data_IF_652622430706
#
_entry.id   IF_652622430706
#
_cell.length_a   1.000
_cell.length_b   1.000
_cell.length_c   1.000
_cell.angle_alpha   90.00
_cell.angle_beta   90.00
_cell.angle_gamma   90.00
#
_symmetry.space_group_name_H-M   'P 1'
#
loop_
_entity.id
_entity.type
_entity.pdbx_description
1 polymer ?
#
# COMPACT_ATOMS: atom_id res chain seq x y z
N UNK A 1 -8.32 -3.62 -25.36
CA UNK A 1 -7.63 -4.42 -24.05
C UNK A 1 -7.67 -3.53 -22.72
N UNK A 2 -8.53 -4.23 -21.94
CA UNK A 2 -8.76 -3.32 -20.65
C UNK A 2 -7.43 -3.73 -20.22
N UNK A 3 -6.46 -3.07 -19.55
CA UNK A 3 -5.74 -3.15 -18.72
C UNK A 3 -6.51 -2.64 -17.47
N UNK A 4 -6.49 -3.64 -16.64
CA UNK A 4 -7.82 -3.42 -15.45
C UNK A 4 -6.45 -2.89 -14.31
N UNK A 5 -6.61 -1.37 -14.22
CA UNK A 5 -6.37 -0.23 -13.88
C UNK A 5 -6.48 -0.41 -12.08
N UNK A 6 -7.13 -1.26 -11.90
CA UNK A 6 -7.54 -1.41 -10.26
C UNK A 6 -7.43 -2.73 -9.90
N UNK A 7 -7.39 -2.94 -8.72
CA UNK A 7 -7.23 -4.25 -7.76
C UNK A 7 -8.94 -4.72 -7.63
N UNK A 8 -9.30 -6.17 -7.84
CA UNK A 8 -10.62 -6.31 -7.61
C UNK A 8 -10.88 -5.69 -5.78
N UNK A 9 -11.53 -5.04 -5.68
CA UNK A 9 -12.99 -4.25 -5.08
C UNK A 9 -12.82 -5.32 -3.89
N UNK A 10 -12.79 -6.77 -3.84
CA UNK A 10 -12.96 -8.16 -2.84
C UNK A 10 -12.06 -8.69 -2.79
N UNK A 11 -11.09 -7.74 -1.42
CA UNK A 11 -9.79 -8.54 -1.57
C UNK A 11 -10.16 -9.65 0.18
N UNK A 12 -11.34 -9.26 0.80
CA UNK A 12 -11.59 -10.48 2.05
C UNK A 12 -11.40 -11.48 1.91
N UNK A 13 -11.40 -13.03 0.41
CA UNK A 13 -11.08 -13.63 0.51
C UNK A 13 -9.27 -14.49 0.48
N UNK A 14 -8.67 -13.64 1.24
CA UNK A 14 -7.27 -13.20 0.75
C UNK A 14 -6.92 -13.34 2.22
N UNK A 15 -7.48 -13.77 3.07
CA UNK A 15 -7.39 -13.54 4.93
C UNK A 15 -5.82 -14.43 5.22
N UNK A 16 -5.40 -15.15 4.72
CA UNK A 16 -4.43 -15.63 4.87
C UNK A 16 -3.00 -15.03 3.89
N UNK A 17 -3.56 -13.97 3.48
CA UNK A 17 -2.24 -13.25 2.46
C UNK A 17 -1.40 -12.59 3.48
N UNK A 18 0.00 -12.99 3.86
CA UNK A 18 0.84 -12.75 4.42
C UNK A 18 1.87 -11.86 3.54
N UNK A 19 1.93 -11.73 2.47
CA UNK A 19 2.52 -10.68 1.54
C UNK A 19 2.09 -10.38 0.32
N UNK A 20 2.23 -9.42 -0.32
CA UNK A 20 1.41 -8.71 -1.56
C UNK A 20 2.31 -7.99 -2.32
N UNK A 21 2.72 -8.02 -3.55
CA UNK A 21 3.46 -6.95 -4.24
C UNK A 21 2.74 -7.22 -5.42
N UNK A 22 2.79 -5.27 -5.65
CA UNK A 22 1.86 -4.83 -6.85
C UNK A 22 3.30 -4.03 -7.57
N UNK A 23 4.17 -4.52 -7.54
CA UNK A 23 5.72 -3.61 -7.81
C UNK A 23 5.25 -3.84 -9.49
N UNK A 24 5.74 -2.70 -10.26
CA UNK A 24 5.74 -2.21 -11.51
C UNK A 24 4.18 -2.44 -11.72
N UNK A 25 3.32 -2.60 -11.23
CA UNK A 25 2.01 -2.55 -11.80
C UNK A 25 1.71 -1.06 -12.21
N UNK A 26 0.61 -0.93 -12.94
CA UNK A 26 -0.33 0.13 -13.47
C UNK A 26 -1.54 0.30 -12.38
N UNK A 27 -1.61 -0.04 -10.92
CA UNK A 27 -2.50 0.46 -10.27
C UNK A 27 -2.50 1.63 -9.83
N UNK A 28 -3.59 2.30 -10.30
CA UNK A 28 -3.72 3.94 -9.94
C UNK A 28 -4.67 4.42 -8.33
N UNK A 29 -5.15 2.71 -7.52
CA UNK A 29 -5.39 3.26 -6.80
C UNK A 29 -5.51 1.65 -5.88
N UNK A 30 -5.06 1.29 -4.65
CA UNK A 30 -5.90 0.76 -3.87
C UNK A 30 -6.85 0.41 -3.39
N UNK A 31 -7.75 -0.46 -3.60
CA UNK A 31 -9.50 -0.78 -2.78
C UNK A 31 -8.99 -0.55 -1.41
N UNK A 32 -10.21 -0.01 -0.67
CA UNK A 32 -10.98 0.12 0.45
C UNK A 32 -10.49 -1.26 1.44
N UNK A 33 -11.06 -2.43 0.86
CA UNK A 33 -10.91 -3.94 0.66
C UNK A 33 -9.50 -4.40 1.30
N UNK A 34 -8.89 -4.01 0.93
CA UNK A 34 -7.08 -3.94 1.10
C UNK A 34 -6.74 -4.22 3.08
N UNK A 35 -7.80 -3.40 4.04
CA UNK A 35 -8.19 -3.40 5.56
C UNK A 35 -8.45 -4.40 5.48
N UNK A 36 -8.96 -5.37 4.88
CA UNK A 36 -9.12 -6.54 5.22
C UNK A 36 -8.51 -7.80 5.41
N UNK A 37 -6.74 -7.85 4.66
CA UNK A 37 -6.11 -8.39 4.67
C UNK A 37 -5.27 -8.28 5.95
N UNK A 38 -5.36 -8.72 7.24
CA UNK A 38 -5.53 -8.41 9.13
C UNK A 38 -3.95 -9.39 8.69
N UNK A 39 -3.90 -10.42 8.39
CA UNK A 39 -2.48 -11.28 8.54
C UNK A 39 -1.47 -10.73 7.61
N UNK A 40 -1.91 -9.32 6.17
CA UNK A 40 -0.56 -8.99 5.77
C UNK A 40 0.10 -8.84 6.67
N UNK A 41 1.52 -9.12 6.23
CA UNK A 41 3.05 -8.66 7.05
C UNK A 41 3.70 -7.79 5.86
N UNK A 42 3.71 -7.98 4.74
CA UNK A 42 4.41 -7.00 3.64
C UNK A 42 3.42 -6.53 2.67
N UNK A 43 3.85 -5.05 2.52
CA UNK A 43 3.01 -4.85 1.32
C UNK A 43 4.66 -3.96 0.43
N UNK A 44 4.59 -4.76 -0.65
CA UNK A 44 5.52 -3.89 -1.96
C UNK A 44 4.90 -3.40 -2.90
N UNK A 45 4.92 -1.73 -2.75
CA UNK A 45 4.24 -0.83 -4.08
C UNK A 45 5.33 -0.60 -4.72
N UNK A 46 6.73 -0.90 -4.98
CA UNK A 46 7.69 -0.50 -5.91
C UNK A 46 7.68 -0.49 -7.22
N UNK A 47 7.96 0.91 -7.88
CA UNK A 47 8.03 1.30 -9.09
C UNK A 47 6.43 1.23 -9.57
N UNK A 48 5.69 1.59 -8.45
CA UNK A 48 3.84 1.86 -9.38
C UNK A 48 3.97 3.30 -9.57
N UNK A 49 4.26 3.77 -11.01
CA UNK A 49 4.53 5.46 -11.45
C UNK A 49 2.80 5.91 -11.27
N UNK A 50 1.66 5.06 -11.27
CA UNK A 50 0.55 5.56 -11.75
C UNK A 50 -0.32 5.34 -10.11
N UNK A 51 0.47 4.77 -9.24
CA UNK A 51 -0.26 4.88 -7.83
C UNK A 51 -0.26 6.39 -7.03
N UNK A 52 -1.41 6.81 -7.10
CA UNK A 52 -2.12 8.22 -6.87
C UNK A 52 -2.15 8.03 -4.93
N UNK A 53 -3.11 6.98 -4.29
CA UNK A 53 -3.63 6.88 -3.32
C UNK A 53 -3.53 5.31 -2.39
N UNK A 54 -3.48 6.07 -1.63
CA UNK A 54 -3.18 4.64 -0.26
C UNK A 54 -4.51 5.08 0.26
N UNK A 55 -5.33 3.77 0.75
CA UNK A 55 -6.51 4.32 1.51
C UNK A 55 -6.53 4.31 2.82
N UNK A 56 -7.13 4.81 3.68
CA UNK A 56 -7.18 4.97 5.25
C UNK A 56 -7.72 3.56 6.39
N UNK A 57 -7.75 2.44 5.41
CA UNK A 57 -8.19 1.26 5.93
C UNK A 57 -7.03 0.82 5.76
N UNK A 58 -5.68 0.85 4.95
CA UNK A 58 -4.28 0.74 5.23
C UNK A 58 -4.19 0.21 7.12
N UNK A 59 -4.73 1.21 7.86
CA UNK A 59 -4.79 1.15 9.31
C UNK A 59 -5.34 0.02 10.34
N UNK A 60 -5.96 -0.72 9.43
CA UNK A 60 -6.52 -2.18 10.11
C UNK A 60 -5.59 -3.75 9.23
N UNK A 61 -4.47 -3.17 8.99
CA UNK A 61 -3.47 -4.54 8.64
C UNK A 61 -2.79 -4.24 10.04
N UNK A 62 -3.20 -5.36 11.09
CA UNK A 62 -2.66 -5.62 12.23
C UNK A 62 -1.25 -6.09 11.67
N UNK A 63 -1.18 -6.63 11.35
CA UNK A 63 -0.14 -7.84 11.10
C UNK A 63 1.33 -7.26 10.29
N UNK A 64 0.63 -5.87 9.47
CA UNK A 64 1.68 -5.30 8.72
C UNK A 64 2.95 -4.79 9.07
N UNK A 65 4.57 -5.81 8.81
CA UNK A 65 5.19 -5.20 9.18
C UNK A 65 6.31 -4.20 7.98
N UNK A 66 5.86 -4.79 7.27
CA UNK A 66 6.47 -3.64 5.99
C UNK A 66 6.20 -3.14 4.79
N UNK A 67 6.65 -1.79 4.34
CA UNK A 67 5.67 -1.26 3.44
C UNK A 67 6.71 -0.36 2.69
N UNK A 68 7.30 -1.18 1.59
CA UNK A 68 8.02 -0.48 0.41
C UNK A 68 7.66 0.16 -0.76
N UNK A 69 7.80 1.59 -0.50
CA UNK A 69 7.02 2.56 -1.67
C UNK A 69 8.27 2.85 -2.66
N UNK A 70 9.10 2.28 -2.84
CA UNK A 70 10.81 3.05 -3.69
C UNK A 70 10.22 3.20 -5.28
N UNK A 71 10.77 4.06 -5.72
CA UNK A 71 10.26 4.80 -6.53
C UNK A 71 8.72 5.07 -7.20
N UNK A 72 7.75 5.48 -6.08
CA UNK A 72 6.47 5.29 -6.85
C UNK A 72 6.32 6.57 -6.49
N UNK A 73 6.42 7.55 -7.51
CA UNK A 73 6.41 9.35 -7.97
C UNK A 73 5.53 9.69 -8.14
N UNK A 74 3.62 9.15 -8.12
CA UNK A 74 2.95 9.35 -8.33
C UNK A 74 2.11 9.81 -6.71
N UNK A 75 2.10 9.10 -5.65
CA UNK A 75 1.80 9.33 -4.79
C UNK A 75 2.28 10.31 -3.93
N UNK A 76 1.37 11.35 -3.60
CA UNK A 76 1.46 12.73 -3.21
C UNK A 76 1.63 12.99 -1.74
N UNK A 77 0.42 12.03 -1.25
CA UNK A 77 0.41 12.28 0.07
C UNK A 77 0.57 10.87 0.69
N UNK A 78 0.53 10.54 2.16
CA UNK A 78 0.40 9.27 2.68
C UNK A 78 -0.68 9.22 3.55
N UNK A 79 -1.79 8.51 3.68
CA UNK A 79 -3.08 8.14 4.67
C UNK A 79 -2.22 8.60 6.48
N UNK A 80 -2.49 9.46 6.63
CA UNK A 80 -2.06 9.21 8.54
C UNK A 80 -2.20 7.94 9.38
N UNK A 81 -3.20 7.44 8.85
CA UNK A 81 -3.16 5.89 9.09
C UNK A 81 -1.52 5.33 9.31
N UNK A 82 -1.17 5.67 8.42
CA UNK A 82 0.37 4.86 8.03
C UNK A 82 1.56 5.00 9.27
N UNK A 83 1.35 6.17 9.80
CA UNK A 83 1.40 6.75 10.90
C UNK A 83 0.91 5.58 12.29
N UNK A 84 0.05 5.32 11.83
CA UNK A 84 -0.44 4.27 13.34
C UNK A 84 -0.46 2.64 13.44
N UNK A 85 0.40 2.55 12.24
CA UNK A 85 0.62 0.97 12.16
C UNK A 85 1.33 0.66 13.18
N UNK A 86 1.69 -0.92 13.85
CA UNK A 86 2.28 -0.75 14.88
C UNK A 86 3.56 -0.86 14.36
N UNK A 87 5.21 -0.51 15.21
CA UNK A 87 5.93 -0.40 15.45
C UNK A 87 6.85 -1.17 14.54
N UNK A 88 6.36 -1.68 13.28
CA UNK A 88 7.57 -2.28 12.13
C UNK A 88 7.79 -1.14 11.34
N UNK A 89 9.13 -1.99 11.06
CA UNK A 89 10.00 -0.86 10.19
C UNK A 89 9.54 -0.68 8.96
N UNK A 90 9.34 0.67 8.89
CA UNK A 90 8.45 1.14 8.04
C UNK A 90 9.70 1.72 7.23
N UNK A 91 10.43 0.67 6.05
CA UNK A 91 11.22 0.61 5.91
C UNK A 91 10.96 0.82 4.47
N UNK A 92 11.77 2.19 3.90
CA UNK A 92 11.92 3.25 2.63
C UNK A 92 10.59 3.85 2.10
N UNK A 93 10.12 4.99 2.95
CA UNK A 93 9.64 5.88 2.24
C UNK A 93 10.63 6.70 1.30
N UNK A 94 10.50 6.52 0.13
CA UNK A 94 10.61 6.94 -0.34
C UNK A 94 11.24 8.78 -0.72
N UNK A 95 12.42 9.00 -0.29
CA UNK A 95 13.02 10.34 0.32
C UNK A 95 12.92 11.60 -0.29
N UNK A 96 11.80 12.06 -0.68
CA UNK A 96 11.35 13.19 -1.97
C UNK A 96 10.41 13.63 -1.26
N UNK A 97 9.80 13.00 -0.18
CA UNK A 97 7.99 13.87 -0.16
C UNK A 97 8.44 14.34 1.29
N UNK A 98 9.55 14.00 2.62
CA UNK A 98 9.52 14.65 4.05
C UNK A 98 9.58 16.13 4.27
N UNK A 99 9.51 16.77 3.43
CA UNK A 99 9.65 18.23 3.11
C UNK A 99 9.09 19.38 4.26
N UNK A 100 7.72 18.76 4.45
CA UNK A 100 7.26 19.39 5.12
C UNK A 100 6.40 18.90 6.36
N UNK A 101 7.24 19.17 7.66
CA UNK A 101 6.47 19.12 8.85
C UNK A 101 6.92 20.36 9.59
#
# INVERSE_FOLDING_TARGET
>A
MQIHKRLPERLENLISLKELSLNHSAVEELPDSIGSLSNLEKLSLMLCQSLTTIPESIRNLQSLMEVSLINSSAIKELPAAIGSLPAAHLLELCLKQLGSY
#
